data_IF_346860950886
#
_entry.id   IF_346860950886
#
_cell.length_a   1.000
_cell.length_b   1.000
_cell.length_c   1.000
_cell.angle_alpha   90.00
_cell.angle_beta   90.00
_cell.angle_gamma   90.00
#
_symmetry.space_group_name_H-M   'P 1'
#
loop_
_entity.id
_entity.type
_entity.pdbx_description
1 polymer ?
#
# COMPACT_ATOMS: atom_id res chain seq x y z
N UNK A 1 10.33 -4.11 6.04
CA UNK A 1 9.92 -3.90 4.00
C UNK A 1 11.56 -3.69 3.04
N UNK A 2 11.21 -3.86 1.88
CA UNK A 2 12.45 -3.50 0.96
C UNK A 2 12.56 -1.86 1.05
N UNK A 3 13.65 -1.30 0.19
CA UNK A 3 14.04 0.20 0.32
C UNK A 3 13.04 0.45 -0.52
N UNK A 4 12.39 1.43 -0.85
CA UNK A 4 11.47 2.65 -2.10
C UNK A 4 12.29 2.32 -3.17
N UNK A 5 13.58 2.81 -2.96
CA UNK A 5 14.39 2.99 -4.30
C UNK A 5 14.58 1.77 -5.17
N UNK A 6 14.36 0.47 -4.39
CA UNK A 6 14.22 -1.31 -5.19
C UNK A 6 13.30 -0.77 -5.92
N UNK A 7 12.13 -0.86 -5.61
CA UNK A 7 10.82 -1.15 -6.39
C UNK A 7 10.28 -0.03 -7.25
N UNK A 8 11.09 1.20 -7.06
CA UNK A 8 11.00 2.05 -7.82
C UNK A 8 11.31 2.23 -9.38
N UNK A 9 12.26 1.17 -9.27
CA UNK A 9 13.23 1.20 -9.99
C UNK A 9 12.58 -0.15 -11.40
N UNK A 10 12.01 -0.71 -10.53
CA UNK A 10 11.16 -2.24 -11.41
C UNK A 10 9.65 -1.42 -11.68
N UNK A 11 9.26 -0.57 -11.10
CA UNK A 11 7.74 -0.67 -11.12
C UNK A 11 7.27 1.47 -11.50
N UNK A 12 6.04 1.71 -12.19
CA UNK A 12 6.05 3.07 -11.88
C UNK A 12 4.94 3.47 -10.56
N UNK A 13 5.60 3.17 -9.45
CA UNK A 13 4.85 3.58 -7.76
C UNK A 13 3.90 4.78 -8.04
N UNK A 14 2.47 4.32 -8.20
CA UNK A 14 1.55 5.45 -8.17
C UNK A 14 1.26 6.08 -6.85
N UNK A 15 1.35 4.73 -5.58
CA UNK A 15 1.09 5.19 -4.39
C UNK A 15 1.58 4.87 -3.81
N UNK A 16 2.16 5.11 -2.34
CA UNK A 16 3.30 4.62 -1.39
C UNK A 16 2.79 4.85 0.23
N UNK A 17 2.06 3.59 0.56
CA UNK A 17 1.74 3.76 2.26
C UNK A 17 2.65 3.57 3.21
N UNK A 18 2.80 4.40 4.29
CA UNK A 18 3.97 3.57 5.29
C UNK A 18 2.63 3.25 6.27
N UNK A 19 2.64 1.91 7.08
CA UNK A 19 1.64 1.31 8.08
C UNK A 19 2.56 1.50 9.02
N UNK A 20 1.35 1.82 10.07
CA UNK A 20 2.10 2.34 11.64
C UNK A 20 1.94 0.90 12.00
N UNK A 21 1.20 0.07 11.78
CA UNK A 21 1.26 -1.61 12.35
C UNK A 21 1.54 -3.00 11.01
N UNK A 22 1.09 -3.48 11.69
CA UNK A 22 0.92 -5.04 10.91
C UNK A 22 2.22 -5.73 10.09
N UNK A 23 1.91 -7.19 9.96
CA UNK A 23 3.00 -7.74 9.49
C UNK A 23 3.26 -8.18 8.13
N UNK A 24 3.58 -9.64 7.67
CA UNK A 24 3.42 -10.11 6.34
C UNK A 24 2.13 -9.98 6.22
N UNK A 25 1.27 -10.19 6.64
CA UNK A 25 0.01 -11.08 6.39
C UNK A 25 -1.04 -9.60 6.92
N UNK A 26 -0.45 -8.66 6.00
CA UNK A 26 -1.29 -7.12 5.93
C UNK A 26 -3.12 -7.56 6.10
N UNK A 27 -3.34 -8.17 5.45
CA UNK A 27 -5.10 -8.48 5.19
C UNK A 27 -5.52 -9.20 6.50
N UNK A 28 -4.84 -10.00 6.96
CA UNK A 28 -5.23 -10.71 8.41
C UNK A 28 -5.49 -10.17 9.45
N UNK A 29 -3.95 -9.08 9.51
CA UNK A 29 -3.50 -8.80 10.75
C UNK A 29 -3.65 -7.14 10.97
N UNK A 30 -4.30 -6.09 9.62
CA UNK A 30 -4.75 -5.24 9.64
C UNK A 30 -6.02 -4.52 8.61
N UNK A 31 -6.91 -5.66 8.59
CA UNK A 31 -7.84 -5.39 7.22
C UNK A 31 -8.76 -4.16 6.84
N UNK A 32 -8.98 -3.45 8.24
CA UNK A 32 -9.34 -2.07 8.37
C UNK A 32 -8.70 -0.86 7.26
N UNK A 33 -7.01 -1.27 7.88
CA UNK A 33 -5.54 -0.40 7.95
C UNK A 33 -5.84 -0.77 5.63
N UNK A 34 -5.24 -1.90 5.49
CA UNK A 34 -5.45 -2.38 4.10
C UNK A 34 -6.42 -1.62 3.15
N UNK A 35 -7.98 -2.03 3.62
CA UNK A 35 -9.05 -2.09 3.26
C UNK A 35 -9.12 -0.45 2.41
N UNK A 36 -9.19 0.62 3.51
CA UNK A 36 -8.86 1.88 4.04
C UNK A 36 -8.46 2.17 2.13
N UNK A 37 -6.89 1.71 2.78
CA UNK A 37 -5.65 2.36 1.56
C UNK A 37 -6.00 1.84 0.08
N UNK A 38 -6.36 0.66 0.07
CA UNK A 38 -6.84 0.35 -1.42
C UNK A 38 -8.37 0.91 -1.80
N UNK A 39 -9.20 1.27 -0.70
CA UNK A 39 -10.09 2.33 -1.31
C UNK A 39 -9.63 3.34 -1.46
N UNK A 40 -8.93 4.38 -1.26
CA UNK A 40 -7.82 5.70 -1.47
C UNK A 40 -7.36 5.86 -2.55
N UNK A 41 -6.74 4.44 -2.75
CA UNK A 41 -5.90 4.10 -4.11
C UNK A 41 -6.41 3.85 -5.67
N UNK A 42 -8.32 3.38 -5.30
CA UNK A 42 -9.19 3.05 -6.31
C UNK A 42 -9.76 4.00 -6.74
N UNK A 43 -10.15 4.64 -5.47
CA UNK A 43 -10.74 5.98 -5.35
C UNK A 43 -10.45 7.06 -6.66
N UNK A 44 -8.97 7.35 -6.04
CA UNK A 44 -8.12 8.20 -6.94
C UNK A 44 -7.70 7.85 -8.48
N UNK A 45 -8.53 6.70 -9.05
CA UNK A 45 -8.22 6.62 -10.48
C UNK A 45 -10.24 6.48 -10.99
N UNK A 46 -10.73 6.76 -9.87
CA UNK A 46 -11.97 7.02 -10.70
C UNK A 46 -11.96 8.84 -10.76
N UNK A 47 -12.36 9.44 -11.87
CA UNK A 47 -12.23 10.78 -12.59
C UNK A 47 -13.59 11.37 -12.47
#
# INVERSE_FOLDING_TARGET
MPPRSWVERGYNVARWTTMPKGGHFAAAEQPALLATDLQAFFGSLRG
#
